data_IF_462898581189
#
_entry.id   IF_462898581189
#
_cell.length_a   1.000
_cell.length_b   1.000
_cell.length_c   1.000
_cell.angle_alpha   90.00
_cell.angle_beta   90.00
_cell.angle_gamma   90.00
#
_symmetry.space_group_name_H-M   'P 1'
#
loop_
_entity.id
_entity.type
_entity.pdbx_description
1 polymer ?
#
# COMPACT_ATOMS: atom_id res chain seq x y z
N UNK A 1 25.96 1.41 5.98
CA UNK A 1 24.43 2.62 5.47
C UNK A 1 24.17 1.97 4.24
N UNK A 2 22.95 2.07 4.03
CA UNK A 2 22.12 1.39 2.40
C UNK A 2 21.19 2.82 2.08
N UNK A 3 21.01 3.58 2.78
CA UNK A 3 20.80 5.03 1.91
C UNK A 3 21.60 6.71 3.02
N UNK A 4 22.06 7.44 2.25
CA UNK A 4 22.41 8.26 2.81
C UNK A 4 22.15 9.92 2.02
N UNK A 5 21.57 10.75 2.65
CA UNK A 5 20.97 11.89 2.20
C UNK A 5 20.10 11.68 0.90
N UNK A 6 19.19 11.24 1.46
CA UNK A 6 18.14 11.29 0.81
C UNK A 6 17.34 12.45 0.82
N UNK A 7 16.82 13.32 0.16
CA UNK A 7 15.59 14.12 0.41
C UNK A 7 14.49 13.88 -0.52
N UNK A 8 13.29 14.10 -0.52
CA UNK A 8 12.17 13.87 -1.03
C UNK A 8 10.92 14.04 -0.94
N UNK A 9 10.22 15.25 -1.95
CA UNK A 9 8.90 15.46 -1.37
C UNK A 9 7.59 14.66 -2.00
N UNK A 10 6.98 14.12 -1.45
CA UNK A 10 5.81 13.08 -2.59
C UNK A 10 4.55 13.85 -2.46
N UNK A 11 3.87 14.33 -3.89
CA UNK A 11 2.91 14.87 -4.54
C UNK A 11 1.78 14.74 -3.66
N UNK A 12 0.68 15.38 -3.11
CA UNK A 12 -0.30 14.86 -2.43
C UNK A 12 -1.49 14.39 -3.68
N UNK A 13 -2.08 13.25 -3.17
CA UNK A 13 -3.24 13.17 -4.33
C UNK A 13 -2.37 12.63 -5.79
N UNK A 14 -1.54 12.02 -5.69
CA UNK A 14 -1.01 11.94 -7.06
C UNK A 14 0.10 10.47 -6.68
N UNK A 15 -0.17 9.35 -8.04
CA UNK A 15 0.84 8.55 -7.98
C UNK A 15 2.62 8.91 -8.33
N UNK A 16 3.38 8.45 -6.91
CA UNK A 16 4.69 9.01 -6.87
C UNK A 16 5.74 7.67 -6.70
N UNK A 17 6.39 7.62 -8.08
CA UNK A 17 7.23 6.43 -8.15
C UNK A 17 8.24 7.01 -7.50
N UNK A 18 8.82 5.72 -6.93
CA UNK A 18 10.59 5.15 -6.78
C UNK A 18 11.07 4.77 -7.31
N UNK A 19 12.29 4.90 -8.12
CA UNK A 19 12.55 3.85 -9.06
C UNK A 19 14.66 3.84 -9.22
N UNK A 20 14.77 2.85 -9.27
CA UNK A 20 16.26 2.36 -9.09
C UNK A 20 16.45 0.97 -9.34
N UNK A 21 17.88 0.68 -9.28
CA UNK A 21 18.50 -0.39 -9.56
C UNK A 21 18.23 -1.47 -8.47
N UNK A 22 17.70 -2.92 -8.72
CA UNK A 22 17.91 -3.70 -7.29
C UNK A 22 18.65 -3.71 -6.58
N UNK A 23 18.22 -3.54 -5.15
CA UNK A 23 19.75 -3.52 -4.19
C UNK A 23 19.62 -1.66 -3.85
N UNK A 24 19.16 -0.93 -4.53
CA UNK A 24 20.00 0.80 -4.04
C UNK A 24 19.14 1.20 -3.07
N UNK A 25 17.98 0.34 -2.44
CA UNK A 25 17.67 0.91 -1.02
C UNK A 25 16.00 1.22 -1.15
N UNK A 26 15.27 1.24 -2.18
CA UNK A 26 13.74 1.42 -2.43
C UNK A 26 12.94 0.87 -0.91
N UNK A 27 12.56 -0.30 -1.13
CA UNK A 27 12.16 -1.12 0.09
C UNK A 27 12.46 -0.63 1.24
N UNK A 28 14.28 -0.42 1.61
CA UNK A 28 14.19 0.56 2.99
C UNK A 28 13.88 1.42 3.17
N UNK A 29 13.88 2.42 2.43
CA UNK A 29 13.14 4.28 1.65
C UNK A 29 11.54 3.76 2.33
N UNK A 30 11.07 3.03 1.62
CA UNK A 30 9.72 3.08 1.85
C UNK A 30 9.31 2.23 2.87
N UNK A 31 9.99 0.84 3.83
CA UNK A 31 9.56 0.71 5.32
C UNK A 31 10.46 2.06 6.44
N UNK A 32 11.30 2.67 6.51
CA UNK A 32 11.39 3.75 7.05
C UNK A 32 10.80 4.88 6.74
N UNK A 33 9.76 5.30 5.58
CA UNK A 33 8.52 6.55 6.01
C UNK A 33 7.60 5.87 6.33
N UNK A 34 7.50 4.74 6.41
CA UNK A 34 5.65 4.29 7.41
C UNK A 34 6.34 3.45 8.75
N UNK A 35 7.83 3.75 9.34
CA UNK A 35 7.97 3.30 10.74
C UNK A 35 8.22 1.93 11.15
N UNK A 36 8.60 1.01 10.01
CA UNK A 36 9.02 -0.27 10.13
C UNK A 36 10.02 -0.53 10.19
N UNK A 37 11.04 0.55 9.74
CA UNK A 37 12.52 0.76 10.33
C UNK A 37 12.87 1.75 10.88
N UNK A 38 13.65 2.34 12.16
CA UNK A 38 14.40 2.97 12.55
C UNK A 38 15.44 4.31 11.30
N UNK A 39 15.27 5.20 11.13
CA UNK A 39 16.21 5.70 11.00
C UNK A 39 17.16 6.41 11.58
N UNK A 40 18.41 6.14 11.20
CA UNK A 40 19.63 6.72 12.48
C UNK A 40 19.80 8.29 12.14
N UNK A 41 19.16 9.39 11.22
CA UNK A 41 19.29 10.44 11.43
C UNK A 41 18.57 11.23 10.18
N UNK A 42 17.86 12.22 10.02
CA UNK A 42 16.85 12.95 9.15
C UNK A 42 15.57 13.24 10.03
N UNK A 43 14.70 13.28 8.80
CA UNK A 43 13.00 13.77 9.39
C UNK A 43 12.52 13.23 8.44
N UNK A 44 11.13 12.11 8.83
CA UNK A 44 10.04 11.78 8.16
C UNK A 44 8.72 13.34 8.46
N UNK A 45 8.23 13.76 7.40
CA UNK A 45 6.78 14.24 7.84
C UNK A 45 5.93 13.44 7.11
N UNK A 46 4.37 13.62 7.90
CA UNK A 46 3.19 13.25 7.07
C UNK A 46 2.70 14.94 7.14
N UNK A 47 2.37 15.32 6.25
CA UNK A 47 1.98 16.44 5.99
C UNK A 47 2.91 17.36 7.02
N UNK A 48 2.17 18.72 7.79
CA UNK A 48 3.41 19.13 8.73
C UNK A 48 3.36 18.16 10.04
N UNK A 49 3.38 17.08 10.41
CA UNK A 49 3.63 16.24 11.58
C UNK A 49 4.79 15.43 11.48
N UNK A 50 6.21 16.20 12.14
CA UNK A 50 7.52 15.55 11.95
C UNK A 50 7.45 14.02 12.85
N UNK A 51 6.72 12.52 12.35
CA UNK A 51 7.04 11.49 12.60
C UNK A 51 7.46 10.66 13.65
N UNK A 52 9.06 11.26 13.37
CA UNK A 52 10.18 10.96 14.44
C UNK A 52 10.12 11.02 15.66
N UNK A 53 9.51 12.36 15.87
CA UNK A 53 9.09 12.63 17.88
C UNK A 53 8.17 12.69 17.94
N UNK A 54 6.81 11.97 17.37
CA UNK A 54 5.68 11.43 17.89
C UNK A 54 5.71 10.48 19.02
N UNK A 55 4.63 10.60 20.07
CA UNK A 55 4.62 9.32 21.09
C UNK A 55 3.70 8.03 20.07
N UNK A 56 3.91 7.10 20.53
CA UNK A 56 3.54 5.46 20.47
C UNK A 56 1.87 5.77 19.63
N UNK A 57 0.91 6.40 20.76
CA UNK A 57 -0.34 6.63 20.36
C UNK A 57 -0.51 7.69 19.07
N UNK A 58 -0.22 8.90 18.60
CA UNK A 58 0.13 9.58 17.38
C UNK A 58 1.12 8.84 16.59
N UNK A 59 2.00 7.58 16.69
CA UNK A 59 2.09 7.38 15.66
C UNK A 59 0.89 5.87 14.72
N UNK A 60 0.39 5.55 15.93
CA UNK A 60 -0.76 4.58 15.88
C UNK A 60 -2.03 5.50 14.99
N UNK A 61 -2.04 6.85 15.60
CA UNK A 61 -3.08 7.93 14.35
C UNK A 61 -2.92 7.43 13.24
N UNK A 62 -0.95 8.11 12.64
CA UNK A 62 -0.94 8.07 11.60
C UNK A 62 -1.00 6.49 11.02
N UNK A 63 -0.51 5.56 11.61
CA UNK A 63 -1.02 4.14 10.99
C UNK A 63 -2.31 3.55 10.11
N UNK A 64 -3.37 4.72 11.07
CA UNK A 64 -4.43 3.92 10.75
C UNK A 64 -4.89 4.96 9.18
N UNK A 65 -4.28 6.33 9.10
CA UNK A 65 -3.77 6.50 7.46
C UNK A 65 -3.28 6.21 6.71
N UNK A 66 -2.33 4.89 6.94
CA UNK A 66 -1.41 4.42 6.29
C UNK A 66 -2.30 2.61 5.64
N UNK A 67 -2.15 2.54 4.29
CA UNK A 67 -2.46 1.30 3.41
C UNK A 67 -0.91 1.13 2.79
N UNK A 68 -0.78 0.01 3.43
CA UNK A 68 0.50 -1.01 2.82
C UNK A 68 0.32 -2.28 1.95
N UNK A 69 0.69 -2.20 0.55
CA UNK A 69 0.99 -3.13 0.32
C UNK A 69 2.41 -4.47 -0.42
N UNK A 70 2.35 -4.74 0.22
CA UNK A 70 3.86 -5.75 0.17
C UNK A 70 3.93 -6.63 -0.64
N UNK A 71 5.20 -6.46 -1.67
CA UNK A 71 5.71 -7.27 -2.74
C UNK A 71 5.15 -8.57 -2.90
N UNK A 72 4.68 -8.83 -1.78
CA UNK A 72 4.88 -10.86 -1.88
C UNK A 72 2.82 -10.75 -1.52
N UNK A 73 1.97 -9.76 -1.41
CA UNK A 73 0.80 -9.66 -1.14
C UNK A 73 0.58 -9.64 0.57
N UNK A 74 1.40 -10.25 1.36
CA UNK A 74 1.16 -10.66 2.73
C UNK A 74 -0.18 -11.23 3.31
N UNK A 75 -0.65 -11.85 2.58
CA UNK A 75 -2.15 -12.09 3.17
C UNK A 75 -1.57 -13.20 4.10
N UNK A 76 -2.50 -13.35 5.38
CA UNK A 76 -2.75 -14.44 6.24
C UNK A 76 -3.45 -15.50 5.55
N UNK A 77 -2.23 -16.21 5.44
CA UNK A 77 -2.97 -17.70 4.68
C UNK A 77 -4.31 -18.52 5.84
N UNK A 78 -4.42 -18.53 6.92
CA UNK A 78 -5.25 -19.14 7.63
C UNK A 78 -6.44 -18.41 7.52
N UNK A 79 -6.86 -17.17 7.09
CA UNK A 79 -7.93 -16.47 6.81
C UNK A 79 -8.24 -16.03 5.36
N UNK A 80 -9.53 -16.53 5.28
CA UNK A 80 -9.85 -15.58 3.68
C UNK A 80 -10.35 -14.64 3.41
N UNK A 81 -10.43 -14.39 2.57
CA UNK A 81 -10.25 -12.89 1.98
C UNK A 81 -10.96 -12.33 2.34
N UNK A 82 -12.37 -12.12 3.36
CA UNK A 82 -13.00 -11.43 4.25
C UNK A 82 -12.08 -10.92 5.09
N UNK A 83 -11.61 -12.15 5.85
CA UNK A 83 -10.84 -11.39 7.30
C UNK A 83 -9.70 -11.11 6.75
N UNK A 84 -8.80 -11.65 5.76
CA UNK A 84 -7.99 -10.40 5.67
C UNK A 84 -8.05 -9.31 5.01
N UNK A 85 -9.29 -8.99 4.51
CA UNK A 85 -9.61 -7.45 4.31
C UNK A 85 -10.18 -6.68 5.89
N UNK A 86 -10.99 -7.42 6.73
CA UNK A 86 -11.19 -7.26 7.57
C UNK A 86 -10.41 -6.88 8.47
N UNK A 87 -9.67 -7.58 8.74
CA UNK A 87 -8.29 -7.45 9.77
C UNK A 87 -7.63 -6.29 10.04
N UNK A 88 -7.91 -5.13 9.32
CA UNK A 88 -7.03 -3.11 9.84
C UNK A 88 -8.78 -2.50 10.41
N UNK A 89 -9.65 -3.35 9.95
CA UNK A 89 -11.13 -2.82 10.81
C UNK A 89 -11.35 -2.89 11.59
N UNK A 90 -11.03 -4.18 12.06
CA UNK A 90 -11.10 -4.72 13.48
C UNK A 90 -10.25 -4.68 14.70
N UNK A 91 -8.83 -4.17 13.96
CA UNK A 91 -7.53 -3.81 14.68
C UNK A 91 -7.79 -2.04 14.99
N UNK A 92 -8.38 -1.40 14.32
CA UNK A 92 -8.79 0.22 14.51
C UNK A 92 -9.80 1.09 15.20
N UNK A 93 -10.91 0.06 14.65
CA UNK A 93 -12.40 0.61 14.58
C UNK A 93 -13.14 -0.40 15.89
N UNK A 94 -14.08 0.44 16.19
CA UNK A 94 -15.36 -0.26 17.16
C UNK A 94 -16.70 -0.45 15.83
N UNK A 95 -16.64 -0.65 14.92
CA UNK A 95 -18.11 -1.17 14.09
C UNK A 95 -18.69 -2.41 14.12
N UNK A 96 -19.48 -2.84 14.05
CA UNK A 96 -19.84 -3.78 13.95
C UNK A 96 -19.54 -4.78 13.03
N UNK A 97 -19.82 -6.15 13.04
CA UNK A 97 -19.59 -6.53 12.12
C UNK A 97 -19.87 -6.26 10.87
N UNK A 98 -21.35 -5.99 10.61
CA UNK A 98 -22.07 -6.04 9.38
C UNK A 98 -21.80 -4.55 8.58
N UNK A 99 -21.10 -3.30 9.78
CA UNK A 99 -20.75 -2.17 9.15
C UNK A 99 -19.27 -2.24 8.61
N UNK A 100 -18.42 -3.39 9.29
CA UNK A 100 -17.40 -4.50 8.52
C UNK A 100 -17.47 -4.61 7.39
N UNK A 101 -18.57 -5.61 7.16
CA UNK A 101 -18.68 -6.42 5.96
C UNK A 101 -19.06 -5.60 5.20
N UNK A 102 -19.54 -4.73 4.98
CA UNK A 102 -20.58 -3.85 4.67
C UNK A 102 -18.91 -2.89 3.46
N UNK A 103 -18.11 -2.75 4.38
CA UNK A 103 -16.87 -1.89 4.36
C UNK A 103 -16.07 -3.19 3.86
N UNK A 104 -15.74 -4.21 3.86
CA UNK A 104 -15.28 -5.41 2.68
C UNK A 104 -15.80 -5.30 1.65
N UNK A 105 -16.84 -5.65 1.35
CA UNK A 105 -17.52 -5.91 0.05
C UNK A 105 -17.43 -5.11 -0.96
N UNK A 106 -17.60 -3.40 -0.29
CA UNK A 106 -17.17 -2.48 -1.17
C UNK A 106 -15.64 -2.56 -1.49
N UNK A 107 -14.70 -2.84 -0.46
CA UNK A 107 -13.48 -2.97 -0.86
C UNK A 107 -13.11 -4.23 -1.85
N UNK A 108 -13.92 -5.23 -1.94
CA UNK A 108 -13.77 -6.39 -2.77
C UNK A 108 -14.25 -5.62 -4.32
N UNK A 109 -15.44 -5.56 -4.24
CA UNK A 109 -15.79 -4.83 -5.62
C UNK A 109 -15.19 -4.13 -5.78
N UNK A 110 -14.36 -3.00 -5.82
CA UNK A 110 -13.11 -2.21 -6.25
C UNK A 110 -12.41 -2.76 -6.97
N UNK A 111 -11.97 -3.74 -6.33
CA UNK A 111 -10.69 -4.47 -6.71
C UNK A 111 -10.50 -5.99 -7.92
N UNK A 112 -12.26 -5.54 -8.15
CA UNK A 112 -12.81 -7.13 -8.98
C UNK A 112 -12.57 -8.51 -8.26
N UNK A 113 -12.75 -8.19 -7.25
CA UNK A 113 -13.07 -9.47 -6.27
C UNK A 113 -14.31 -10.01 -5.25
N UNK A 114 -15.68 -9.41 -6.62
CA UNK A 114 -16.74 -9.73 -5.79
C UNK A 114 -16.72 -11.23 -5.76
N UNK A 115 -17.44 -11.69 -4.71
CA UNK A 115 -18.18 -12.43 -4.44
C UNK A 115 -16.54 -13.76 -4.27
N UNK A 116 -15.64 -13.01 -3.16
CA UNK A 116 -14.36 -14.12 -3.74
C UNK A 116 -14.27 -13.99 -1.93
N UNK A 117 -15.29 -13.46 -0.71
CA UNK A 117 -14.88 -13.35 0.44
C UNK A 117 -14.98 -15.05 1.12
N UNK A 118 -15.12 -16.04 0.96
CA UNK A 118 -14.93 -17.55 1.62
C UNK A 118 -13.62 -18.10 0.98
N UNK A 119 -13.11 -17.64 0.25
CA UNK A 119 -11.90 -18.22 -0.75
C UNK A 119 -10.29 -17.80 -0.09
N UNK A 120 -9.76 -19.14 0.23
CA UNK A 120 -7.96 -19.32 1.06
C UNK A 120 -7.25 -18.39 0.06
N UNK A 121 -6.58 -17.54 0.73
CA UNK A 121 -4.99 -17.10 0.07
C UNK A 121 -4.47 -18.25 -1.21
N UNK A 122 -4.48 -19.20 -0.47
CA UNK A 122 -4.38 -20.76 -1.32
C UNK A 122 -4.59 -21.14 -2.88
N UNK A 123 -6.07 -20.75 -2.58
CA UNK A 123 -7.13 -20.87 -3.87
C UNK A 123 -6.88 -19.77 -5.08
N UNK A 124 -6.35 -18.62 -4.50
CA UNK A 124 -6.18 -17.21 -5.31
C UNK A 124 -4.82 -17.16 -6.02
N UNK A 125 -4.97 -17.04 -8.05
CA UNK A 125 -4.16 -16.52 -8.14
C UNK A 125 -3.25 -15.57 -7.74
N UNK A 126 -2.05 -15.53 -8.47
CA UNK A 126 -1.33 -14.18 -8.05
C UNK A 126 -1.52 -12.68 -8.38
N UNK A 127 -2.51 -12.75 -9.26
CA UNK A 127 -2.92 -11.31 -9.44
C UNK A 127 -4.38 -10.98 -8.59
N UNK A 128 -5.23 -12.02 -8.07
CA UNK A 128 -5.83 -12.08 -7.32
C UNK A 128 -5.85 -11.53 -5.89
N UNK A 129 -4.47 -12.12 -5.09
CA UNK A 129 -3.68 -12.07 -4.29
C UNK A 129 -3.13 -10.36 -4.16
N UNK A 130 -2.91 -10.00 -4.95
CA UNK A 130 -2.13 -8.85 -5.19
C UNK A 130 -4.13 -7.94 -4.96
N UNK A 131 -4.94 -8.14 -5.78
CA UNK A 131 -6.03 -7.23 -5.56
C UNK A 131 -7.08 -7.49 -4.01
N UNK A 132 -6.65 -8.49 -3.33
CA UNK A 132 -7.34 -8.95 -1.85
C UNK A 132 -6.46 -7.87 -1.32
N UNK A 133 -4.83 -7.79 -1.27
CA UNK A 133 -4.07 -7.26 -0.45
C UNK A 133 -4.01 -5.62 -0.89
N UNK A 134 -4.80 -5.07 -1.99
CA UNK A 134 -5.12 -3.67 -2.37
C UNK A 134 -5.74 -3.85 -1.71
N UNK A 135 -7.30 -4.50 -1.73
CA UNK A 135 -9.06 -4.21 -0.93
C UNK A 135 -8.29 -4.16 0.69
N UNK A 136 -7.01 -4.83 1.27
CA UNK A 136 -6.88 -5.07 2.31
C UNK A 136 -6.79 -3.40 2.97
N UNK A 137 -5.67 -2.74 2.05
CA UNK A 137 -4.76 -1.63 2.60
C UNK A 137 -6.08 -0.25 1.88
N UNK A 138 -7.41 -0.24 1.40
CA UNK A 138 -7.49 0.48 1.52
C UNK A 138 -8.67 0.26 1.77
N UNK A 139 -9.06 -0.47 3.15
CA UNK A 139 -9.90 -0.75 4.14
C UNK A 139 -10.18 0.49 4.95
N UNK A 140 -9.37 0.48 5.58
CA UNK A 140 -9.32 1.96 6.33
C UNK A 140 -9.94 3.24 6.34
N UNK A 141 -10.02 3.56 4.46
CA UNK A 141 -9.92 5.03 3.93
C UNK A 141 -8.14 5.70 4.52
N UNK A 142 -7.20 4.79 3.97
CA UNK A 142 -6.14 5.88 4.18
C UNK A 142 -5.92 6.92 3.23
N UNK A 143 -5.12 8.21 3.59
CA UNK A 143 -4.88 9.35 3.45
C UNK A 143 -3.34 8.74 2.89
N UNK A 144 -2.69 7.83 2.54
CA UNK A 144 -1.40 7.06 2.38
C UNK A 144 -1.43 6.21 1.72
N UNK A 145 -1.10 5.88 0.50
CA UNK A 145 -0.97 4.34 -0.17
C UNK A 145 0.18 4.19 -0.22
N UNK A 146 1.15 2.96 0.57
CA UNK A 146 2.67 2.43 0.10
C UNK A 146 2.42 1.60 -0.52
N UNK A 147 3.14 1.69 -2.11
CA UNK A 147 3.00 -0.20 -2.59
C UNK A 147 4.58 -0.42 -2.78
N UNK A 148 4.89 -1.88 -2.03
CA UNK A 148 6.21 -2.24 -2.68
C UNK A 148 6.41 -3.40 -3.89
N UNK A 149 6.72 -3.04 -5.01
CA UNK A 149 7.26 -3.75 -5.98
C UNK A 149 5.75 -4.46 -6.12
N UNK A 150 4.84 -4.05 -6.20
CA UNK A 150 2.99 -4.40 -6.63
C UNK A 150 2.77 -5.34 -7.73
N UNK A 151 3.31 -5.45 -8.89
CA UNK A 151 3.42 -6.03 -10.09
C UNK A 151 4.55 -7.49 -10.03
N UNK A 152 5.27 -7.44 -9.14
CA UNK A 152 6.41 -8.27 -9.01
C UNK A 152 5.70 -9.68 -8.79
N UNK A 153 6.36 -10.56 -9.66
CA UNK A 153 6.42 -11.97 -9.89
C UNK A 153 4.56 -11.85 -10.15
N UNK A 154 4.01 -11.11 -11.27
CA UNK A 154 3.12 -11.39 -12.33
C UNK A 154 3.28 -11.02 -13.51
N UNK A 155 2.43 -12.25 -14.55
CA UNK A 155 2.77 -11.66 -15.86
C UNK A 155 2.26 -10.29 -16.36
N UNK A 156 2.73 -9.80 -17.52
CA UNK A 156 2.79 -8.71 -17.87
C UNK A 156 1.75 -7.98 -17.66
N UNK A 157 0.50 -8.78 -18.18
CA UNK A 157 -0.72 -8.06 -18.89
C UNK A 157 -1.54 -7.92 -17.40
N UNK A 158 -1.07 -8.54 -16.55
CA UNK A 158 -1.89 -8.39 -14.93
C UNK A 158 -1.04 -7.71 -14.10
N UNK A 159 0.17 -7.73 -14.55
CA UNK A 159 1.04 -6.19 -13.75
C UNK A 159 0.58 -4.99 -14.37
N UNK A 160 0.04 -4.59 -15.45
CA UNK A 160 -0.66 -3.19 -16.02
C UNK A 160 -1.66 -3.16 -15.35
N UNK A 161 -2.49 -4.27 -15.12
CA UNK A 161 -3.74 -4.06 -14.76
C UNK A 161 -3.95 -3.93 -13.11
N UNK A 162 -3.10 -4.34 -12.63
CA UNK A 162 -2.25 -3.81 -10.57
C UNK A 162 -2.22 -2.27 -10.89
N UNK A 163 -1.27 -1.85 -11.61
CA UNK A 163 -0.82 -0.39 -12.14
C UNK A 163 -2.21 0.20 -12.22
N UNK A 164 -2.74 -0.03 -13.01
CA UNK A 164 -4.14 1.16 -13.55
C UNK A 164 -5.55 1.11 -12.02
N UNK A 165 -4.81 -0.13 -11.72
CA UNK A 165 -6.16 -0.04 -10.44
C UNK A 165 -5.71 0.50 -9.08
N UNK A 166 -4.40 0.48 -9.06
CA UNK A 166 -3.59 1.11 -7.99
C UNK A 166 -3.92 2.92 -8.56
N UNK A 167 -3.85 3.12 -9.70
CA UNK A 167 -3.57 4.60 -10.44
C UNK A 167 -5.35 5.13 -10.27
N UNK A 168 -6.12 4.51 -10.97
CA UNK A 168 -7.88 4.82 -10.29
C UNK A 168 -8.21 4.95 -8.82
N UNK A 169 -7.59 4.10 -7.93
CA UNK A 169 -8.37 4.18 -6.38
C UNK A 169 -7.15 5.41 -5.97
N UNK A 170 -6.38 5.52 -6.23
CA UNK A 170 -5.37 7.23 -6.27
C UNK A 170 -6.47 8.16 -6.52
N UNK A 171 -6.70 8.71 -7.52
CA UNK A 171 -7.48 9.59 -8.22
C UNK A 171 -8.89 9.53 -7.76
N UNK A 172 -9.57 8.19 -7.45
CA UNK A 172 -11.27 8.13 -7.05
C UNK A 172 -11.23 8.16 -5.17
N UNK A 173 -9.99 8.38 -4.48
CA UNK A 173 -10.09 9.04 -2.96
C UNK A 173 -9.13 9.56 -2.63
N UNK A 174 -8.50 10.28 -3.71
CA UNK A 174 -7.68 11.19 -3.70
C UNK A 174 -6.56 11.16 -2.55
N UNK A 175 -5.98 9.85 -2.36
CA UNK A 175 -4.87 9.24 -1.45
C UNK A 175 -3.09 10.04 -2.53
N UNK A 176 -2.38 10.16 -1.64
CA UNK A 176 -1.34 10.19 -1.88
C UNK A 176 -0.33 8.92 -1.79
N UNK A 177 -0.69 8.05 -3.17
CA UNK A 177 0.23 6.84 -3.70
C UNK A 177 1.53 6.84 -3.53
N UNK A 178 2.28 5.86 -2.97
CA UNK A 178 3.89 5.85 -3.37
C UNK A 178 4.06 4.80 -3.64
N UNK A 179 4.71 4.19 -4.68
CA UNK A 179 5.36 3.34 -5.41
C UNK A 179 6.51 2.99 -5.42
N UNK A 180 7.17 1.83 -4.99
CA UNK A 180 8.21 1.84 -5.47
C UNK A 180 8.56 0.69 -6.16
N UNK A 181 9.16 0.81 -7.87
CA UNK A 181 9.47 -0.10 -8.59
C UNK A 181 10.53 -0.16 -9.41
N UNK A 182 10.65 -1.30 -9.84
CA UNK A 182 11.95 -1.04 -11.03
C UNK A 182 11.48 -1.61 -12.46
N UNK A 183 10.15 -1.93 -12.57
CA UNK A 183 9.27 -2.00 -14.09
C UNK A 183 9.04 -0.41 -14.51
N UNK A 184 9.91 -0.33 -15.72
CA UNK A 184 10.30 0.87 -16.47
C UNK A 184 8.41 1.06 -16.93
N UNK A 185 7.48 0.12 -17.70
CA UNK A 185 6.12 -0.09 -17.52
C UNK A 185 5.21 0.59 -16.92
N UNK A 186 5.47 -0.07 -15.43
CA UNK A 186 4.80 1.06 -14.34
C UNK A 186 4.93 2.54 -14.34
N UNK A 187 6.28 3.31 -14.83
CA UNK A 187 6.60 4.24 -14.36
C UNK A 187 6.13 5.17 -15.83
N UNK A 188 5.87 4.67 -17.22
CA UNK A 188 5.09 5.16 -18.34
C UNK A 188 3.67 5.20 -18.19
N UNK A 189 3.07 4.12 -17.23
CA UNK A 189 1.34 4.12 -17.10
C UNK A 189 0.93 5.05 -15.82
N UNK A 190 1.54 4.93 -14.90
CA UNK A 190 1.36 5.49 -13.61
C UNK A 190 1.75 6.19 -12.97
N UNK A 191 3.24 6.71 -13.35
CA UNK A 191 3.97 7.88 -12.77
C UNK A 191 3.70 9.38 -13.09
N UNK A 192 3.39 9.66 -12.22
CA UNK A 192 2.75 10.97 -12.08
C UNK A 192 4.22 12.42 -11.50
N UNK A 193 4.88 11.49 -10.35
CA UNK A 193 6.10 11.80 -10.20
C UNK A 193 6.98 11.00 -9.74
N UNK A 194 8.18 11.17 -10.32
CA UNK A 194 9.38 9.95 -10.95
C UNK A 194 10.39 10.23 -9.70
N UNK A 195 10.87 9.84 -8.56
CA UNK A 195 12.06 10.17 -7.83
C UNK A 195 12.96 8.99 -7.97
N UNK A 196 14.39 9.12 -8.23
CA UNK A 196 15.24 8.17 -8.53
C UNK A 196 16.43 8.27 -7.26
N UNK A 197 16.61 6.55 -7.28
CA UNK A 197 17.71 6.78 -5.94
C UNK A 197 18.69 5.34 -6.49
#
# INVERSE_FOLDING_TARGET
>A
RVLEDVSVRFEKGMTNLIIGRSGSGKTVLLKSIVGLHTVDSGEIYFDHRLYNTLSFAEKKAIRKEIGMLFQGAALFDSLSVEQNVMFPLDMFTSQSYEEKLERVNFCLERVNLKDSNDLLPSELSGGMKKRAAIARAIALNPQYLFCDEPNSGLDPKTGILIDNLIREITHEFGITTIVNTHDMNSVLEIGEKVVFI
#
